data_IF_313082407677
#
_entry.id   IF_313082407677
#
_cell.length_a   1.000
_cell.length_b   1.000
_cell.length_c   1.000
_cell.angle_alpha   90.00
_cell.angle_beta   90.00
_cell.angle_gamma   90.00
#
_symmetry.space_group_name_H-M   'P 1'
#
loop_
_entity.id
_entity.type
_entity.pdbx_description
1 polymer ?
#
# COMPACT_ATOMS: atom_id res chain seq x y z
N UNK A 1 -11.46 -11.45 -16.19
CA UNK A 1 -11.55 -11.70 -17.90
C UNK A 1 -11.17 -13.03 -18.16
N UNK A 2 -9.78 -13.32 -17.90
CA UNK A 2 -9.14 -14.45 -19.07
C UNK A 2 -9.15 -15.81 -17.93
N UNK A 3 -9.90 -15.91 -16.49
CA UNK A 3 -9.41 -17.05 -15.60
C UNK A 3 -10.05 -17.51 -15.97
N UNK A 4 -9.41 -19.47 -16.01
CA UNK A 4 -10.51 -20.19 -16.07
C UNK A 4 -10.62 -20.85 -17.51
N UNK A 5 -9.59 -20.39 -18.25
CA UNK A 5 -9.88 -20.48 -19.89
C UNK A 5 -9.11 -21.74 -20.30
N UNK A 6 -9.71 -21.88 -21.38
CA UNK A 6 -9.10 -23.28 -22.05
C UNK A 6 -7.69 -22.49 -22.83
N UNK A 7 -7.83 -21.84 -23.36
CA UNK A 7 -7.11 -21.28 -24.20
C UNK A 7 -6.69 -19.38 -23.89
N UNK A 8 -5.52 -18.87 -24.21
CA UNK A 8 -4.77 -18.03 -23.63
C UNK A 8 -4.24 -17.32 -24.59
N UNK A 9 -4.44 -16.67 -25.52
CA UNK A 9 -3.18 -16.28 -27.28
C UNK A 9 -3.23 -14.74 -26.13
N UNK A 10 -1.97 -14.75 -26.58
CA UNK A 10 -1.31 -13.24 -26.21
C UNK A 10 -0.27 -12.90 -27.74
N UNK A 11 -0.22 -11.45 -27.69
CA UNK A 11 0.26 -10.99 -29.01
C UNK A 11 0.72 -9.56 -28.96
N UNK A 12 2.10 -9.18 -28.90
CA UNK A 12 2.55 -8.22 -28.47
C UNK A 12 2.68 -7.09 -29.96
N UNK A 13 2.28 -5.53 -30.10
CA UNK A 13 2.47 -5.14 -31.45
C UNK A 13 4.07 -4.45 -31.37
N UNK A 14 4.46 -4.45 -32.30
CA UNK A 14 5.84 -4.40 -32.82
C UNK A 14 5.84 -2.94 -32.65
N UNK A 15 7.33 -2.35 -32.81
CA UNK A 15 7.38 -0.59 -31.78
C UNK A 15 6.27 0.26 -31.63
N UNK A 16 5.50 -0.34 -31.04
CA UNK A 16 4.03 0.42 -30.70
C UNK A 16 3.88 1.58 -30.83
N UNK A 17 5.13 2.16 -29.67
CA UNK A 17 4.92 4.02 -29.44
C UNK A 17 5.25 4.23 -31.31
N UNK A 18 6.53 3.76 -31.54
CA UNK A 18 7.38 4.51 -32.97
C UNK A 18 6.30 4.67 -34.15
N UNK A 19 5.40 3.33 -34.04
CA UNK A 19 4.48 3.14 -35.27
C UNK A 19 3.72 4.13 -34.92
N UNK A 20 3.05 4.62 -34.09
CA UNK A 20 2.36 5.80 -34.56
C UNK A 20 2.64 7.63 -34.62
N UNK A 21 2.63 7.49 -35.88
CA UNK A 21 3.27 8.24 -36.64
C UNK A 21 2.63 9.77 -36.59
N UNK A 22 3.74 10.92 -36.83
CA UNK A 22 2.83 12.68 -36.97
C UNK A 22 1.81 12.94 -38.34
N UNK A 23 1.60 12.17 -39.10
CA UNK A 23 0.19 12.00 -39.69
C UNK A 23 -0.70 10.99 -39.18
N UNK A 24 -0.49 10.32 -38.71
CA UNK A 24 -1.78 9.17 -37.88
C UNK A 24 -2.50 10.18 -36.87
N UNK A 25 -1.69 11.04 -35.95
CA UNK A 25 -2.14 11.62 -34.61
C UNK A 25 -3.01 13.05 -35.84
N UNK A 26 -2.20 13.77 -36.74
CA UNK A 26 -3.10 14.78 -37.36
C UNK A 26 -3.53 14.19 -38.11
N UNK A 27 -4.14 12.99 -38.10
CA UNK A 27 -5.26 13.18 -39.32
C UNK A 27 -6.72 12.26 -38.33
N UNK A 28 -6.14 11.64 -37.00
CA UNK A 28 -6.68 10.99 -36.27
C UNK A 28 -7.81 12.77 -35.92
N UNK A 29 -6.77 13.55 -35.13
CA UNK A 29 -7.29 14.56 -34.55
C UNK A 29 -8.30 15.46 -35.54
N UNK A 30 -7.96 15.76 -36.82
CA UNK A 30 -8.64 16.53 -37.59
C UNK A 30 -9.95 15.72 -38.02
N UNK A 31 -9.83 14.30 -38.62
CA UNK A 31 -11.18 13.98 -39.29
C UNK A 31 -11.89 12.88 -38.15
N UNK A 32 -11.32 12.61 -36.62
CA UNK A 32 -12.37 11.83 -35.42
C UNK A 32 -13.46 12.75 -34.93
N UNK A 33 -14.67 12.44 -34.99
CA UNK A 33 -15.99 13.02 -34.91
C UNK A 33 -16.44 14.10 -33.63
N UNK A 34 -15.47 13.40 -32.56
CA UNK A 34 -15.43 14.18 -31.19
C UNK A 34 -14.44 14.86 -31.24
N UNK A 35 -13.47 14.68 -31.74
CA UNK A 35 -12.18 16.21 -31.79
C UNK A 35 -12.44 17.21 -32.89
N UNK A 36 -12.40 16.86 -34.07
CA UNK A 36 -12.81 17.47 -35.30
C UNK A 36 -11.97 19.03 -35.45
N UNK A 37 -10.86 18.80 -35.47
CA UNK A 37 -9.89 19.86 -34.96
C UNK A 37 -9.53 20.61 -35.95
N UNK A 38 -9.58 22.09 -35.69
CA UNK A 38 -8.98 22.54 -37.38
C UNK A 38 -7.77 22.31 -37.54
N UNK A 39 -7.03 21.94 -38.59
CA UNK A 39 -5.52 21.43 -39.28
C UNK A 39 -4.79 22.03 -38.61
N UNK A 40 -4.65 23.37 -38.05
CA UNK A 40 -3.87 24.44 -37.76
C UNK A 40 -3.05 23.68 -36.37
N UNK A 41 -4.49 23.34 -35.08
CA UNK A 41 -4.54 22.92 -34.18
C UNK A 41 -4.18 21.43 -33.81
N UNK A 42 -4.33 20.46 -34.82
CA UNK A 42 -4.46 18.83 -35.08
C UNK A 42 -2.85 18.83 -35.74
N UNK A 43 -2.09 19.41 -36.09
CA UNK A 43 -0.72 20.09 -36.72
C UNK A 43 -0.17 20.38 -35.44
N UNK A 44 -0.40 21.74 -34.62
CA UNK A 44 0.65 21.97 -33.20
C UNK A 44 0.41 20.82 -32.20
N UNK A 45 -0.29 19.96 -31.92
CA UNK A 45 -0.64 18.93 -30.95
C UNK A 45 0.03 18.10 -31.48
N UNK A 46 0.08 17.61 -32.36
CA UNK A 46 1.09 16.21 -33.63
C UNK A 46 2.90 16.59 -33.03
N UNK A 47 3.13 18.35 -33.56
CA UNK A 47 4.76 18.63 -33.69
C UNK A 47 4.86 18.57 -31.82
N UNK A 48 4.15 18.89 -31.05
CA UNK A 48 4.32 18.52 -29.42
C UNK A 48 4.69 16.78 -29.12
N UNK A 49 3.75 16.12 -29.80
CA UNK A 49 3.49 15.06 -28.99
C UNK A 49 4.83 14.33 -29.89
N UNK A 50 5.25 14.41 -30.56
CA UNK A 50 6.05 14.05 -31.69
C UNK A 50 7.36 14.50 -31.58
N UNK A 51 8.71 13.16 -31.70
CA UNK A 51 10.11 13.13 -31.64
C UNK A 51 10.10 12.63 -32.84
N UNK A 52 10.71 13.15 -33.69
CA UNK A 52 11.34 12.78 -35.13
C UNK A 52 10.16 12.17 -36.05
N UNK A 53 9.12 12.60 -35.90
CA UNK A 53 7.69 12.17 -36.53
C UNK A 53 7.00 10.89 -35.75
N UNK A 54 7.55 10.72 -34.71
CA UNK A 54 7.39 9.52 -33.95
C UNK A 54 6.94 9.74 -32.11
N UNK A 55 5.89 8.51 -31.98
CA UNK A 55 5.79 8.73 -30.17
C UNK A 55 6.52 8.52 -29.64
N UNK A 56 7.30 9.34 -28.82
CA UNK A 56 8.31 8.64 -27.97
C UNK A 56 8.20 8.25 -26.54
N UNK A 57 8.78 7.39 -26.31
CA UNK A 57 8.82 6.55 -25.28
C UNK A 57 9.41 7.99 -24.18
N UNK A 58 8.11 7.62 -22.52
CA UNK A 58 8.73 8.42 -21.76
C UNK A 58 7.76 9.74 -21.62
N UNK A 59 7.50 10.21 -22.92
CA UNK A 59 6.65 11.42 -23.09
C UNK A 59 5.48 11.55 -22.27
N UNK A 60 4.23 12.40 -21.50
CA UNK A 60 3.36 12.31 -20.69
C UNK A 60 2.02 12.29 -21.43
N UNK A 61 2.59 12.65 -22.68
CA UNK A 61 1.04 12.29 -24.03
C UNK A 61 1.20 11.42 -24.46
N UNK A 62 2.32 10.66 -24.45
CA UNK A 62 2.46 9.29 -25.54
C UNK A 62 1.61 8.42 -25.16
N UNK A 63 0.77 8.11 -23.20
CA UNK A 63 0.06 6.99 -23.69
C UNK A 63 -1.37 6.98 -23.68
N UNK A 64 -1.77 7.94 -23.73
CA UNK A 64 -3.40 8.95 -24.07
C UNK A 64 -3.36 8.88 -25.50
N UNK A 65 -2.13 9.28 -26.32
CA UNK A 65 -2.41 9.46 -27.89
C UNK A 65 -2.36 8.16 -28.00
N UNK A 66 -1.58 7.15 -28.05
CA UNK A 66 -1.44 6.03 -28.34
C UNK A 66 -2.50 5.18 -27.99
N UNK A 67 -3.18 5.27 -26.91
CA UNK A 67 -4.70 4.60 -26.72
C UNK A 67 -5.71 5.32 -27.37
N UNK A 68 -5.81 5.97 -27.81
CA UNK A 68 -6.48 6.86 -28.77
C UNK A 68 -6.64 6.10 -29.83
N UNK A 69 -5.57 6.43 -30.68
CA UNK A 69 -5.26 5.75 -31.86
C UNK A 69 -5.60 4.18 -32.32
N UNK A 70 -4.98 3.60 -30.83
CA UNK A 70 -5.18 2.39 -30.76
C UNK A 70 -6.86 1.63 -30.73
N UNK A 71 -7.36 2.52 -30.32
CA UNK A 71 -8.99 2.82 -30.05
C UNK A 71 -9.54 2.10 -30.87
N UNK A 72 -8.87 2.41 -32.45
CA UNK A 72 -9.67 1.94 -33.98
C UNK A 72 -9.26 0.50 -33.89
N UNK A 73 -8.42 -0.15 -33.65
CA UNK A 73 -8.36 -1.56 -33.49
C UNK A 73 -9.15 -2.30 -32.94
N UNK A 74 -9.08 -1.71 -31.29
CA UNK A 74 -10.04 -2.06 -30.11
C UNK A 74 -11.43 -2.71 -30.75
N UNK A 75 -11.84 -1.54 -31.40
CA UNK A 75 -13.48 -1.50 -32.05
C UNK A 75 -13.45 -2.90 -32.90
N UNK A 76 -12.37 -3.38 -34.23
CA UNK A 76 -12.41 -4.51 -34.83
C UNK A 76 -11.97 -5.48 -34.36
N UNK A 77 -10.98 -5.64 -33.07
CA UNK A 77 -10.53 -6.98 -32.31
C UNK A 77 -11.62 -7.17 -31.34
N UNK A 78 -12.21 -6.42 -30.41
CA UNK A 78 -13.70 -6.46 -29.61
C UNK A 78 -15.00 -7.69 -30.90
N UNK A 79 -15.09 -6.80 -31.52
CA UNK A 79 -16.06 -7.53 -32.78
C UNK A 79 -15.68 -8.67 -33.23
N UNK A 80 -14.62 -8.87 -33.41
CA UNK A 80 -13.87 -10.15 -33.65
C UNK A 80 -13.70 -10.99 -32.88
N UNK A 81 -13.59 -10.79 -31.83
CA UNK A 81 -13.27 -11.74 -30.36
C UNK A 81 -14.96 -12.68 -30.53
N UNK A 82 -15.59 -11.48 -30.06
CA UNK A 82 -17.32 -11.45 -29.86
C UNK A 82 -17.96 -12.75 -31.12
N UNK A 83 -17.82 -12.35 -32.57
CA UNK A 83 -17.70 -13.34 -33.11
C UNK A 83 -17.20 -14.64 -33.17
N UNK A 84 -16.61 -14.75 -32.79
CA UNK A 84 -15.29 -16.07 -32.29
C UNK A 84 -15.35 -16.73 -30.97
N UNK A 85 -16.71 -16.22 -30.39
CA UNK A 85 -17.12 -16.30 -29.06
C UNK A 85 -15.30 -16.36 -28.39
N UNK A 86 -14.54 -15.76 -28.52
CA UNK A 86 -13.15 -15.26 -27.46
C UNK A 86 -14.01 -13.91 -26.83
N UNK A 87 -12.90 -13.80 -25.40
CA UNK A 87 -12.69 -12.67 -25.03
C UNK A 87 -11.42 -12.07 -24.74
N UNK A 88 -11.78 -10.45 -25.12
CA UNK A 88 -10.43 -9.65 -25.93
C UNK A 88 -9.91 -8.51 -24.90
N UNK A 89 -9.05 -8.13 -24.61
CA UNK A 89 -8.20 -7.10 -23.94
C UNK A 89 -6.90 -6.90 -24.50
N UNK A 90 -6.76 -5.76 -24.59
CA UNK A 90 -5.60 -4.60 -24.25
C UNK A 90 -5.13 -3.97 -23.32
N UNK A 91 -3.96 -4.14 -23.29
CA UNK A 91 -2.86 -3.19 -22.31
C UNK A 91 -1.66 -2.58 -22.78
N UNK A 92 -1.71 -1.74 -23.43
CA UNK A 92 -1.12 -0.41 -24.22
C UNK A 92 -0.46 -1.33 -25.33
N UNK A 93 0.48 -2.17 -25.48
CA UNK A 93 0.45 -3.24 -27.09
C UNK A 93 0.56 -4.78 -26.85
N UNK A 94 0.52 -5.30 -25.23
CA UNK A 94 -0.09 -6.40 -25.49
C UNK A 94 -1.38 -6.67 -25.20
N UNK A 95 -1.83 -7.79 -26.22
CA UNK A 95 -2.96 -8.11 -27.05
C UNK A 95 -3.21 -9.59 -26.16
N UNK A 96 -4.71 -9.47 -25.79
CA UNK A 96 -4.87 -10.86 -25.37
C UNK A 96 -6.33 -11.09 -25.70
N UNK A 97 -6.84 -12.67 -26.30
CA UNK A 97 -7.76 -13.17 -26.61
C UNK A 97 -7.93 -14.83 -25.75
N UNK A 98 -8.72 -14.92 -25.53
CA UNK A 98 -8.76 -16.33 -24.59
C UNK A 98 -10.44 -16.83 -25.10
N UNK A 99 -10.59 -18.46 -24.61
CA UNK A 99 -11.62 -19.12 -25.28
C UNK A 99 -11.72 -20.13 -24.16
N UNK A 100 -12.99 -20.79 -23.98
CA UNK A 100 -13.40 -22.25 -23.77
C UNK A 100 -14.00 -23.27 -24.76
N UNK A 101 -13.87 -23.02 -25.96
CA UNK A 101 -14.27 -23.60 -26.88
C UNK A 101 -13.05 -24.68 -27.28
N UNK A 102 -13.72 -26.17 -27.36
CA UNK A 102 -12.92 -27.26 -27.88
C UNK A 102 -11.19 -26.72 -28.79
N UNK A 103 -11.53 -26.12 -30.11
CA UNK A 103 -10.49 -25.88 -30.53
C UNK A 103 -10.57 -23.62 -30.52
N UNK A 104 -9.08 -23.80 -30.74
CA UNK A 104 -9.16 -22.28 -30.55
C UNK A 104 -9.66 -21.18 -31.94
N UNK A 105 -10.51 -20.16 -32.24
CA UNK A 105 -11.15 -19.88 -33.86
C UNK A 105 -9.38 -19.41 -34.47
N UNK A 106 -9.62 -20.08 -35.93
CA UNK A 106 -8.57 -20.06 -36.58
C UNK A 106 -8.71 -18.36 -37.43
N UNK A 107 -9.78 -17.65 -37.60
CA UNK A 107 -9.53 -16.77 -37.28
C UNK A 107 -8.89 -15.51 -37.06
N UNK A 108 -8.52 -15.99 -35.69
CA UNK A 108 -7.75 -15.34 -34.71
C UNK A 108 -6.28 -16.30 -34.67
N UNK A 109 -6.22 -17.14 -34.49
CA UNK A 109 -4.88 -18.03 -34.20
C UNK A 109 -4.87 -19.41 -34.82
N UNK A 110 -3.66 -19.75 -35.66
CA UNK A 110 -3.65 -21.29 -36.21
C UNK A 110 -2.38 -21.93 -35.59
N UNK A 111 -2.48 -22.60 -35.59
CA UNK A 111 -1.10 -23.69 -34.95
C UNK A 111 0.03 -23.97 -36.48
N UNK A 112 0.99 -23.55 -36.25
CA UNK A 112 2.09 -24.00 -37.43
C UNK A 112 2.00 -25.22 -38.12
N UNK A 113 1.83 -25.26 -39.77
CA UNK A 113 2.17 -26.45 -40.01
C UNK A 113 3.61 -27.17 -39.67
N UNK A 114 4.17 -28.13 -39.06
CA UNK A 114 5.29 -28.63 -39.13
C UNK A 114 6.22 -28.32 -37.79
N UNK A 115 5.50 -27.76 -36.66
CA UNK A 115 6.06 -26.98 -35.35
C UNK A 115 5.25 -27.44 -34.45
N UNK A 116 4.45 -28.64 -33.84
CA UNK A 116 3.49 -28.70 -32.66
C UNK A 116 4.01 -27.27 -31.80
N UNK A 117 2.93 -27.09 -31.11
CA UNK A 117 3.03 -25.44 -29.94
C UNK A 117 3.48 -24.08 -30.77
N UNK A 118 3.63 -24.16 -32.15
CA UNK A 118 3.88 -23.08 -32.59
C UNK A 118 2.27 -21.93 -33.27
N UNK A 119 2.25 -21.25 -32.87
CA UNK A 119 1.12 -20.52 -33.07
C UNK A 119 1.36 -18.83 -33.83
N UNK A 120 0.69 -18.39 -34.89
CA UNK A 120 0.93 -17.81 -35.61
C UNK A 120 -0.40 -17.20 -36.16
N UNK A 121 -1.04 -16.17 -36.38
CA UNK A 121 -1.62 -15.57 -36.63
C UNK A 121 -2.72 -15.75 -37.36
N UNK A 122 -4.14 -15.55 -37.26
CA UNK A 122 -4.90 -16.28 -38.22
C UNK A 122 -5.34 -14.94 -39.38
N UNK A 123 -5.83 -15.42 -39.69
CA UNK A 123 -5.42 -14.33 -41.97
C UNK A 123 -6.40 -12.64 -40.92
N UNK A 124 -7.48 -12.84 -40.42
CA UNK A 124 -8.66 -11.87 -40.13
C UNK A 124 -7.89 -11.06 -39.49
N UNK A 125 -7.30 -11.81 -38.41
CA UNK A 125 -6.39 -10.48 -37.12
C UNK A 125 -5.50 -10.31 -37.76
N UNK A 126 -4.26 -10.90 -38.38
CA UNK A 126 -3.13 -10.27 -39.23
C UNK A 126 -3.56 -9.04 -40.10
N UNK A 127 -5.08 -9.39 -40.70
CA UNK A 127 -5.43 -7.95 -41.92
C UNK A 127 -6.13 -6.90 -40.79
N UNK A 128 -6.55 -7.28 -39.69
CA UNK A 128 -6.90 -5.96 -38.80
C UNK A 128 -5.97 -5.26 -38.27
N UNK A 129 -4.87 -5.50 -38.25
CA UNK A 129 -3.44 -5.40 -36.87
C UNK A 129 -3.05 -4.29 -38.38
N UNK A 130 -2.50 -4.85 -39.70
CA UNK A 130 -2.16 -4.23 -40.53
C UNK A 130 -2.59 -3.28 -41.04
N UNK A 131 -4.00 -3.54 -41.32
CA UNK A 131 -5.12 -2.57 -41.56
C UNK A 131 -4.95 -1.28 -40.51
N UNK A 132 -4.88 -1.58 -39.24
CA UNK A 132 -4.86 -0.31 -38.35
C UNK A 132 -3.46 0.41 -38.35
N UNK A 133 -2.09 -0.11 -39.33
CA UNK A 133 -1.46 0.27 -39.16
C UNK A 133 -0.31 -0.06 -38.18
N UNK A 134 -0.38 -1.18 -37.40
CA UNK A 134 0.44 -1.86 -36.50
C UNK A 134 1.09 -3.29 -37.36
N UNK A 135 2.16 -3.63 -36.49
CA UNK A 135 3.07 -5.04 -37.04
C UNK A 135 2.53 -5.93 -35.30
N UNK A 136 2.94 -6.97 -35.77
CA UNK A 136 3.36 -8.20 -34.64
C UNK A 136 4.45 -8.38 -34.00
N UNK A 137 5.15 -8.62 -33.10
CA UNK A 137 6.09 -9.22 -32.44
C UNK A 137 6.32 -10.94 -32.67
N UNK A 138 6.67 -11.25 -33.62
CA UNK A 138 6.33 -13.18 -33.87
C UNK A 138 6.62 -13.42 -32.49
N UNK A 139 8.26 -12.95 -31.74
CA UNK A 139 9.02 -13.78 -31.19
C UNK A 139 8.36 -14.03 -29.36
N UNK A 140 6.97 -12.68 -29.33
CA UNK A 140 6.10 -12.58 -27.87
C UNK A 140 5.00 -13.34 -28.29
N UNK A 141 4.54 -13.44 -29.49
CA UNK A 141 3.37 -14.38 -29.78
C UNK A 141 3.05 -15.73 -29.20
N UNK A 142 2.49 -16.22 -28.38
CA UNK A 142 2.59 -17.07 -27.36
C UNK A 142 0.91 -17.85 -27.27
N UNK A 143 1.32 -18.86 -27.44
CA UNK A 143 -0.76 -19.78 -27.00
C UNK A 143 -0.13 -20.42 -25.85
N UNK A 144 -1.35 -20.41 -24.58
CA UNK A 144 -1.12 -20.93 -23.59
C UNK A 144 -2.49 -21.70 -23.16
N UNK A 145 -2.00 -22.91 -22.89
CA UNK A 145 -2.85 -23.93 -22.53
C UNK A 145 -3.58 -24.13 -21.10
N UNK A 146 -4.57 -24.26 -20.69
CA UNK A 146 -5.31 -24.50 -19.41
C UNK A 146 -4.33 -25.43 -18.15
N UNK A 147 -3.61 -25.96 -19.28
CA UNK A 147 -2.85 -27.59 -18.29
C UNK A 147 -0.89 -26.51 -18.35
N UNK A 148 -0.88 -25.54 -18.64
CA UNK A 148 0.32 -24.84 -19.10
C UNK A 148 -0.08 -23.76 -17.67
N UNK A 149 0.95 -23.10 -17.78
CA UNK A 149 0.47 -21.67 -16.77
C UNK A 149 0.10 -20.40 -17.93
N UNK A 150 -0.52 -20.02 -17.51
CA UNK A 150 -1.34 -18.71 -18.53
C UNK A 150 -1.70 -17.53 -17.82
N UNK A 151 -0.40 -16.66 -18.34
CA UNK A 151 -0.23 -14.96 -18.28
C UNK A 151 -0.76 -14.50 -19.19
N UNK A 152 -1.48 -13.12 -18.37
CA UNK A 152 -1.96 -11.83 -18.88
C UNK A 152 -1.21 -10.83 -18.41
N UNK A 153 -0.76 -10.34 -18.80
CA UNK A 153 0.28 -8.38 -18.47
C UNK A 153 1.20 -8.97 -17.28
N UNK A 154 2.19 -10.81 -17.52
CA UNK A 154 2.64 -10.49 -16.30
C UNK A 154 2.00 -11.15 -15.12
N UNK A 155 0.75 -11.00 -15.24
CA UNK A 155 -0.21 -11.73 -14.09
C UNK A 155 -0.36 -13.42 -14.46
N UNK A 156 -0.59 -14.37 -13.66
CA UNK A 156 -1.34 -15.92 -13.48
C UNK A 156 -2.02 -15.71 -13.45
N UNK A 157 -3.19 -16.58 -14.51
CA UNK A 157 -4.43 -16.53 -14.79
C UNK A 157 -5.18 -17.41 -14.57
N UNK A 158 -4.64 -18.77 -14.32
CA UNK A 158 -5.55 -20.31 -14.52
C UNK A 158 -6.36 -19.92 -13.66
N UNK A 159 -6.76 -20.29 -12.36
CA UNK A 159 -7.77 -20.21 -11.63
C UNK A 159 -7.73 -19.04 -10.86
N UNK A 160 -6.75 -18.38 -10.22
CA UNK A 160 -7.06 -17.11 -9.30
C UNK A 160 -5.27 -16.21 -9.93
N UNK A 161 -5.87 -15.06 -10.12
CA UNK A 161 -4.88 -13.87 -10.39
C UNK A 161 -3.80 -13.95 -9.49
N UNK A 162 -2.42 -13.82 -9.77
CA UNK A 162 -1.61 -13.87 -9.21
C UNK A 162 -0.46 -13.78 -9.69
N UNK A 163 0.83 -12.82 -9.02
CA UNK A 163 2.41 -12.86 -9.02
C UNK A 163 2.71 -14.22 -9.62
N UNK A 164 3.60 -14.52 -10.21
CA UNK A 164 4.55 -15.47 -10.75
C UNK A 164 5.02 -15.70 -9.39
N UNK A 165 5.46 -16.88 -9.41
CA UNK A 165 5.99 -18.08 -8.51
C UNK A 165 7.08 -17.83 -8.01
N UNK A 166 8.07 -17.62 -9.24
CA UNK A 166 9.69 -16.97 -9.59
C UNK A 166 9.71 -15.79 -8.95
N UNK A 167 8.78 -15.08 -9.38
CA UNK A 167 8.42 -13.62 -8.54
C UNK A 167 8.66 -13.34 -6.62
N UNK A 168 7.16 -14.75 -5.88
CA UNK A 168 7.22 -14.35 -5.10
C UNK A 168 8.33 -15.26 -4.50
N UNK A 169 8.77 -16.62 -4.97
CA UNK A 169 9.85 -17.25 -4.25
C UNK A 169 11.31 -15.95 -3.82
N UNK A 170 11.65 -15.23 -4.86
CA UNK A 170 12.66 -14.29 -4.94
C UNK A 170 12.23 -12.88 -3.72
N UNK A 171 11.15 -12.77 -3.98
CA UNK A 171 10.64 -11.56 -2.91
C UNK A 171 10.70 -12.15 -1.53
N UNK A 172 10.50 -13.22 -1.59
CA UNK A 172 10.81 -14.35 0.07
C UNK A 172 12.31 -14.32 0.15
N UNK A 173 13.10 -14.59 -0.43
CA UNK A 173 14.74 -14.60 -0.44
C UNK A 173 15.06 -13.28 -0.15
N UNK A 174 14.54 -12.05 -0.86
CA UNK A 174 15.23 -11.01 -0.72
C UNK A 174 14.80 -10.40 1.21
N UNK A 175 13.98 -10.48 1.13
CA UNK A 175 13.18 -10.52 2.75
C UNK A 175 14.00 -11.56 3.65
N UNK A 176 14.23 -12.66 3.29
CA UNK A 176 14.75 -13.55 4.29
C UNK A 176 16.37 -13.07 4.74
N UNK A 177 16.90 -12.74 3.60
CA UNK A 177 18.33 -12.21 3.28
C UNK A 177 18.35 -10.65 4.01
N UNK A 178 17.54 -9.69 4.01
CA UNK A 178 17.25 -8.70 4.77
C UNK A 178 17.02 -9.04 6.17
N UNK A 179 16.62 -9.49 6.53
CA UNK A 179 16.14 -9.77 8.37
C UNK A 179 17.17 -10.73 8.80
N UNK A 180 18.18 -11.91 7.88
CA UNK A 180 19.32 -12.03 8.49
C UNK A 180 20.20 -11.35 8.85
N UNK A 181 20.73 -11.10 7.62
CA UNK A 181 21.82 -9.93 7.28
C UNK A 181 21.79 -8.47 7.04
N UNK A 182 20.92 -8.10 7.24
CA UNK A 182 20.68 -6.34 7.07
C UNK A 182 20.58 -5.53 5.88
N UNK A 183 20.98 -6.79 4.66
CA UNK A 183 20.91 -6.16 3.42
C UNK A 183 20.27 -7.56 2.51
N UNK A 184 19.84 -7.29 1.41
CA UNK A 184 19.38 -8.29 0.12
C UNK A 184 20.20 -7.88 -1.10
N UNK A 185 21.08 -8.70 -1.73
CA UNK A 185 21.31 -8.54 -3.27
C UNK A 185 20.71 -8.79 -4.63
N UNK A 186 20.48 -7.94 -5.19
CA UNK A 186 19.96 -7.95 -6.66
C UNK A 186 20.27 -7.90 -7.74
N UNK A 187 20.64 -9.02 -8.78
CA UNK A 187 21.25 -9.82 -9.44
C UNK A 187 20.60 -8.75 -10.81
N UNK A 188 21.13 -7.81 -11.89
CA UNK A 188 20.52 -7.35 -12.73
C UNK A 188 21.27 -8.22 -14.12
N UNK A 189 22.04 -9.23 -13.67
CA UNK A 189 22.59 -9.61 -14.95
C UNK A 189 24.16 -8.97 -15.51
N UNK A 190 23.76 -7.49 -15.61
CA UNK A 190 25.26 -6.67 -15.75
C UNK A 190 26.10 -6.99 -13.92
N UNK A 191 25.83 -6.60 -12.98
CA UNK A 191 25.76 -6.22 -11.59
C UNK A 191 24.81 -7.20 -10.76
N UNK A 192 25.87 -7.37 -9.81
CA UNK A 192 25.33 -7.85 -8.25
C UNK A 192 24.91 -6.54 -7.24
N UNK A 193 24.13 -5.88 -6.67
CA UNK A 193 24.51 -4.72 -6.17
C UNK A 193 23.36 -4.75 -4.77
N UNK A 194 23.35 -4.27 -4.16
CA UNK A 194 22.73 -3.78 -2.73
C UNK A 194 21.05 -3.34 -2.98
N UNK A 195 20.24 -4.07 -2.81
CA UNK A 195 18.95 -3.80 -2.93
C UNK A 195 18.26 -2.88 -1.84
N UNK A 196 17.41 -1.50 -2.63
CA UNK A 196 17.18 -1.21 -1.84
C UNK A 196 15.67 -1.40 -0.65
N UNK A 197 15.77 -0.91 0.42
CA UNK A 197 14.28 -1.46 0.92
C UNK A 197 13.10 -0.53 0.43
N UNK A 198 13.00 0.19 -0.27
CA UNK A 198 11.86 0.78 -0.89
C UNK A 198 11.56 0.19 -2.29
N UNK A 199 12.79 -0.32 -3.08
CA UNK A 199 11.90 -1.63 -4.07
C UNK A 199 11.69 -2.70 -3.59
N UNK A 200 12.04 -3.24 -2.68
CA UNK A 200 11.72 -4.08 -1.87
C UNK A 200 9.99 -4.39 -1.55
N UNK A 201 10.19 -3.24 -0.14
CA UNK A 201 8.86 -2.71 0.01
C UNK A 201 7.59 -2.83 -1.41
N UNK A 202 7.90 -1.84 -2.33
CA UNK A 202 7.05 -1.86 -3.85
C UNK A 202 6.63 -3.78 -4.23
N UNK A 203 7.77 -4.09 -4.17
CA UNK A 203 7.63 -6.04 -4.83
C UNK A 203 6.67 -6.09 -4.10
N UNK A 204 7.00 -6.32 -2.45
CA UNK A 204 5.99 -7.07 -1.62
C UNK A 204 4.72 -6.21 -1.78
N UNK A 205 4.44 -4.88 -1.93
CA UNK A 205 3.41 -3.91 -2.11
C UNK A 205 2.35 -4.53 -3.52
N UNK A 206 3.39 -4.86 -4.69
CA UNK A 206 2.61 -5.68 -5.68
C UNK A 206 2.01 -6.89 -5.09
N UNK A 207 2.85 -7.69 -4.66
CA UNK A 207 2.35 -9.25 -4.17
C UNK A 207 0.91 -9.27 -3.60
N UNK A 208 1.24 -7.82 -2.72
CA UNK A 208 -0.32 -7.32 -1.89
C UNK A 208 -1.27 -7.01 -2.79
N UNK A 209 -1.30 -6.13 -3.44
CA UNK A 209 -2.40 -5.67 -4.47
C UNK A 209 -3.10 -6.84 -5.44
N UNK A 210 -1.81 -7.66 -5.97
CA UNK A 210 -2.28 -8.63 -6.91
C UNK A 210 -3.51 -9.67 -6.12
N UNK A 211 -2.80 -9.93 -4.93
CA UNK A 211 -3.82 -11.04 -4.27
C UNK A 211 -4.90 -10.79 -3.12
N UNK A 212 -4.78 -9.62 -2.93
CA UNK A 212 -5.91 -8.69 -1.84
C UNK A 212 -7.14 -8.81 -2.31
N UNK A 213 -6.97 -8.47 -4.02
CA UNK A 213 -8.44 -8.33 -4.79
C UNK A 213 -9.36 -9.93 -4.61
N UNK A 214 -8.87 -10.96 -3.65
CA UNK A 214 -9.72 -11.81 -3.51
C UNK A 214 -9.80 -11.58 -1.67
N UNK A 215 -9.66 -11.12 -1.09
CA UNK A 215 -9.97 -10.69 0.21
C UNK A 215 -10.91 -9.61 0.57
N UNK A 216 -12.07 -9.61 -0.09
CA UNK A 216 -12.80 -9.12 0.26
C UNK A 216 -14.17 -9.36 0.73
N UNK A 217 -15.01 -8.85 1.77
CA UNK A 217 -16.11 -9.28 2.85
C UNK A 217 -17.18 -9.41 1.57
N UNK A 218 -17.12 -10.52 1.32
CA UNK A 218 -18.76 -11.49 0.56
C UNK A 218 -19.86 -10.43 1.19
N UNK A 219 -20.23 -10.65 2.48
CA UNK A 219 -21.65 -9.78 3.02
C UNK A 219 -21.65 -8.41 2.86
N UNK A 220 -20.36 -7.33 2.68
CA UNK A 220 -20.29 -6.26 1.66
C UNK A 220 -20.53 -5.75 0.00
N UNK A 221 -19.75 -6.72 -0.81
CA UNK A 221 -19.88 -6.62 -1.58
C UNK A 221 -20.09 -8.08 -2.52
N UNK A 222 -21.20 -8.57 -2.79
CA UNK A 222 -21.34 -9.65 -3.17
C UNK A 222 -20.81 -10.09 -5.16
N UNK A 223 -20.70 -8.65 -5.54
CA UNK A 223 -20.10 -8.69 -6.59
C UNK A 223 -18.39 -8.97 -7.01
N UNK A 224 -17.75 -8.62 -6.28
CA UNK A 224 -16.03 -8.87 -6.17
C UNK A 224 -15.59 -9.95 -5.71
N UNK A 225 -15.61 -10.68 -6.95
CA UNK A 225 -14.38 -12.11 -6.83
C UNK A 225 -14.97 -13.05 -5.78
N UNK A 226 -14.66 -14.43 -6.55
CA UNK A 226 -15.09 -15.73 -4.87
C UNK A 226 -14.40 -15.28 -3.71
N UNK A 227 -14.99 -13.67 -2.90
CA UNK A 227 -14.40 -13.76 -1.87
C UNK A 227 -14.17 -15.12 -0.87
N UNK A 228 -13.11 -14.97 -0.15
CA UNK A 228 -12.20 -15.63 0.72
C UNK A 228 -12.39 -14.87 2.26
N UNK A 229 -13.29 -14.52 3.19
CA UNK A 229 -12.99 -13.75 3.86
C UNK A 229 -11.65 -14.68 4.66
N UNK A 230 -10.97 -13.85 4.71
CA UNK A 230 -9.19 -14.09 5.14
C UNK A 230 -8.99 -13.39 6.46
N UNK A 231 -8.96 -14.02 7.68
CA UNK A 231 -8.70 -13.62 9.34
C UNK A 231 -7.44 -12.80 9.16
N UNK A 232 -7.51 -11.54 8.99
CA UNK A 232 -6.49 -10.45 9.22
C UNK A 232 -5.45 -10.84 10.51
N UNK A 233 -5.92 -11.62 11.27
CA UNK A 233 -5.15 -11.54 12.61
C UNK A 233 -4.11 -12.78 12.18
N UNK A 234 -4.50 -14.02 11.16
CA UNK A 234 -3.94 -14.83 10.64
C UNK A 234 -3.58 -15.08 9.58
N UNK A 235 -2.31 -14.14 8.84
CA UNK A 235 -2.28 -14.04 7.72
C UNK A 235 -1.57 -15.47 6.65
N UNK A 236 -1.98 -15.66 5.62
CA UNK A 236 -1.20 -16.40 4.43
C UNK A 236 0.04 -16.44 4.91
N UNK A 237 0.81 -16.78 3.85
CA UNK A 237 2.12 -16.97 3.30
C UNK A 237 2.52 -15.62 2.84
N UNK A 238 2.42 -14.77 2.03
CA UNK A 238 3.41 -13.84 1.42
C UNK A 238 2.62 -12.96 2.22
N UNK A 239 1.30 -12.84 3.04
CA UNK A 239 0.79 -11.71 3.84
C UNK A 239 2.07 -11.38 5.75
N UNK A 240 2.37 -13.05 5.44
CA UNK A 240 2.89 -13.28 6.89
C UNK A 240 4.53 -12.80 6.08
N UNK A 241 4.75 -13.01 5.42
CA UNK A 241 6.23 -12.18 4.70
C UNK A 241 6.38 -10.64 4.92
N UNK A 242 5.26 -10.35 3.92
CA UNK A 242 5.18 -8.87 4.23
C UNK A 242 4.94 -7.95 6.10
N UNK A 243 4.43 -9.04 6.73
CA UNK A 243 4.20 -8.15 7.55
C UNK A 243 5.79 -8.30 8.18
N UNK A 244 6.39 -9.74 8.17
CA UNK A 244 7.80 -9.69 8.95
C UNK A 244 8.73 -8.63 7.80
N UNK A 245 8.42 -7.91 7.23
CA UNK A 245 9.36 -7.21 6.29
C UNK A 245 8.88 -5.64 7.06
N UNK A 246 7.88 -5.64 7.38
CA UNK A 246 7.21 -4.49 8.14
C UNK A 246 7.59 -4.18 9.21
N UNK A 247 8.17 -5.73 10.29
CA UNK A 247 7.95 -5.47 11.51
C UNK A 247 9.32 -5.56 11.73
N UNK A 248 10.30 -5.82 10.61
CA UNK A 248 12.08 -5.59 10.43
C UNK A 248 11.74 -4.21 10.11
N UNK A 249 11.59 -3.89 9.26
CA UNK A 249 11.95 -2.51 8.88
C UNK A 249 11.66 -1.39 9.63
N UNK A 250 10.07 -0.86 10.59
CA UNK A 250 9.66 -0.51 11.03
C UNK A 250 10.50 -0.65 12.87
N UNK A 251 10.22 -1.68 13.07
CA UNK A 251 10.10 -1.83 14.87
C UNK A 251 11.76 -2.26 14.71
N UNK A 252 12.44 -3.13 13.99
CA UNK A 252 13.88 -3.97 14.68
C UNK A 252 14.97 -3.16 13.93
N UNK A 253 14.83 -2.76 12.48
CA UNK A 253 15.99 -1.95 11.68
C UNK A 253 15.01 -0.85 11.61
N UNK A 254 14.83 -0.02 13.10
CA UNK A 254 14.18 1.02 12.23
C UNK A 254 15.54 2.56 12.46
N UNK A 255 15.21 3.46 11.71
CA UNK A 255 16.32 4.55 12.00
C UNK A 255 16.33 5.78 13.10
N UNK A 256 15.09 5.47 13.30
CA UNK A 256 14.43 6.43 14.31
C UNK A 256 13.59 5.70 15.37
N UNK A 257 13.36 6.22 16.93
CA UNK A 257 12.39 5.60 17.75
C UNK A 257 11.22 5.83 17.14
N UNK A 258 10.22 4.77 17.38
CA UNK A 258 8.87 4.73 17.02
C UNK A 258 8.08 4.70 18.23
N UNK A 259 6.87 5.61 18.22
CA UNK A 259 5.41 6.05 19.35
C UNK A 259 4.74 5.24 18.35
N UNK A 260 3.86 4.57 19.39
CA UNK A 260 2.80 3.81 19.03
C UNK A 260 1.86 4.29 20.01
N UNK A 261 0.52 4.87 19.79
CA UNK A 261 -0.30 5.64 20.30
C UNK A 261 -1.27 4.68 20.16
N UNK A 262 -2.47 4.47 21.20
CA UNK A 262 -3.94 3.19 20.88
C UNK A 262 -4.47 3.81 20.03
N UNK A 263 -4.58 5.61 19.99
CA UNK A 263 -5.59 6.61 18.69
C UNK A 263 -4.71 7.19 18.29
N UNK A 264 -5.19 7.39 17.10
CA UNK A 264 -4.66 8.46 15.91
C UNK A 264 -4.81 9.53 16.89
N UNK A 265 -5.43 10.63 17.58
CA UNK A 265 -5.36 11.25 18.61
C UNK A 265 -4.85 11.41 18.66
N UNK A 266 -4.27 10.66 19.72
CA UNK A 266 -2.98 10.61 20.62
C UNK A 266 -1.83 11.50 20.18
N UNK A 267 -1.89 11.10 18.63
CA UNK A 267 -0.43 11.39 17.95
C UNK A 267 -0.52 13.12 17.78
N UNK A 268 -1.64 13.72 18.25
CA UNK A 268 -2.03 15.08 17.43
C UNK A 268 -1.72 15.52 19.24
N UNK A 269 -2.39 15.00 19.89
CA UNK A 269 -1.99 15.95 21.63
C UNK A 269 -0.73 16.02 22.01
N UNK A 270 0.14 14.49 21.90
CA UNK A 270 1.77 14.05 22.22
C UNK A 270 2.48 15.40 20.83
N UNK A 271 2.15 15.52 20.10
CA UNK A 271 3.28 15.88 18.95
C UNK A 271 2.84 17.48 19.58
N UNK A 272 1.79 18.34 19.91
CA UNK A 272 1.60 19.51 20.12
C UNK A 272 2.31 20.12 21.55
N UNK A 273 1.89 19.00 22.60
CA UNK A 273 2.56 18.83 24.07
C UNK A 273 4.32 19.21 23.70
N UNK A 274 4.84 18.39 22.77
CA UNK A 274 6.15 18.38 22.78
C UNK A 274 6.81 19.97 22.01
N UNK A 275 6.11 20.10 20.90
CA UNK A 275 5.93 21.81 20.56
C UNK A 275 5.86 22.57 21.60
N UNK A 276 4.97 22.50 22.59
CA UNK A 276 5.02 23.66 23.39
C UNK A 276 5.77 23.71 24.33
N UNK A 277 5.82 22.76 24.66
CA UNK A 277 7.43 22.26 25.84
C UNK A 277 8.22 21.70 25.56
N UNK A 278 9.03 22.44 24.24
CA UNK A 278 10.26 21.73 23.85
C UNK A 278 11.64 22.12 24.67
N UNK A 279 11.47 23.70 25.35
CA UNK A 279 12.49 23.96 26.24
C UNK A 279 12.45 22.99 26.97
N UNK A 280 11.91 22.28 28.11
CA UNK A 280 11.98 21.68 28.75
C UNK A 280 12.15 20.26 28.37
N UNK A 281 11.90 19.91 27.19
CA UNK A 281 12.11 18.52 26.61
C UNK A 281 13.03 18.71 25.08
N UNK A 282 14.51 19.05 25.14
CA UNK A 282 15.07 19.10 24.37
C UNK A 282 15.26 17.99 23.40
N UNK A 283 15.48 17.02 23.81
CA UNK A 283 15.43 15.31 23.33
C UNK A 283 14.25 15.19 22.54
N UNK A 284 13.15 15.47 22.83
CA UNK A 284 12.11 15.07 21.70
C UNK A 284 12.03 16.07 20.73
N UNK A 285 12.81 16.86 20.50
CA UNK A 285 13.17 17.90 18.74
C UNK A 285 14.34 17.51 18.45
N UNK A 286 14.57 17.64 17.04
CA UNK A 286 15.70 17.95 16.65
C UNK A 286 15.17 19.05 15.12
N UNK A 287 16.56 19.48 14.99
CA UNK A 287 16.30 20.22 13.40
C UNK A 287 16.17 19.37 12.29
N UNK A 288 15.57 19.54 11.16
CA UNK A 288 15.79 19.34 9.95
C UNK A 288 16.88 19.62 9.09
N UNK A 289 16.83 19.33 7.54
CA UNK A 289 17.61 20.17 7.01
C UNK A 289 17.01 21.54 6.71
N UNK A 290 16.05 21.87 6.75
CA UNK A 290 15.92 23.39 6.59
C UNK A 290 15.98 24.38 8.02
N UNK A 291 16.72 23.48 8.74
CA UNK A 291 16.49 23.85 10.22
C UNK A 291 15.58 24.20 10.85
N UNK A 292 14.56 23.98 10.76
CA UNK A 292 12.99 23.98 11.42
C UNK A 292 12.96 22.83 12.79
N UNK A 293 12.22 23.11 13.52
CA UNK A 293 12.14 22.19 14.76
C UNK A 293 11.28 21.13 13.98
N UNK A 294 11.58 19.77 14.55
CA UNK A 294 10.40 18.22 14.34
C UNK A 294 10.78 17.92 15.37
N UNK A 295 9.63 17.12 15.47
CA UNK A 295 9.68 15.77 16.42
C UNK A 295 11.29 14.50 16.25
N UNK A 296 12.24 14.38 17.21
CA UNK A 296 12.87 13.18 17.22
C UNK A 296 12.52 11.84 17.03
N UNK A 297 11.62 11.45 17.02
CA UNK A 297 10.86 10.63 16.69
C UNK A 297 9.58 10.22 15.60
N UNK A 298 9.51 9.21 15.04
CA UNK A 298 7.98 9.17 14.56
C UNK A 298 7.24 8.53 14.91
N UNK A 299 6.11 9.31 14.65
CA UNK A 299 4.64 8.11 15.00
C UNK A 299 4.20 6.87 14.21
N UNK A 300 3.16 6.02 14.95
CA UNK A 300 3.07 5.06 14.19
C UNK A 300 1.30 5.84 13.64
N UNK A 301 1.30 5.84 12.48
CA UNK A 301 0.40 6.34 11.51
C UNK A 301 -0.99 5.18 11.11
N UNK A 302 -2.09 5.36 12.21
CA UNK A 302 -3.06 4.55 11.58
C UNK A 302 -3.86 5.03 10.09
N UNK A 303 -4.44 3.99 9.58
CA UNK A 303 -5.04 4.17 8.53
C UNK A 303 -6.79 4.97 8.60
N UNK A 304 -6.57 6.45 7.86
CA UNK A 304 -7.82 7.23 7.82
C UNK A 304 -9.00 6.64 7.29
N UNK A 305 -9.85 6.48 8.26
CA UNK A 305 -11.62 6.19 7.23
C UNK A 305 -11.48 7.30 6.31
N UNK A 306 -11.04 6.83 5.07
CA UNK A 306 -11.63 8.02 3.58
C UNK A 306 -13.36 8.18 4.35
N UNK A 307 -13.69 9.07 3.81
CA UNK A 307 -14.99 10.04 4.02
C UNK A 307 -15.45 9.31 2.28
N UNK A 308 -16.10 8.37 2.99
CA UNK A 308 -16.94 6.94 1.78
C UNK A 308 -17.36 8.49 0.71
N UNK A 309 -16.63 8.07 -0.56
CA UNK A 309 -17.56 8.34 -1.50
C UNK A 309 -17.99 7.02 -2.14
N UNK A 310 -19.31 7.49 -3.03
CA UNK A 310 -20.28 5.75 -2.87
C UNK A 310 -20.12 4.95 -3.74
N UNK A 311 -19.01 5.32 -4.79
CA UNK A 311 -19.03 4.56 -5.62
C UNK A 311 -17.94 3.92 -6.26
N UNK A 312 -16.45 3.97 -5.12
CA UNK A 312 -15.44 3.53 -5.60
C UNK A 312 -14.92 2.95 -3.98
N UNK A 313 -14.90 1.37 -3.78
CA UNK A 313 -14.24 1.28 -2.56
C UNK A 313 -12.94 0.42 -2.86
N UNK A 314 -11.71 1.30 -3.27
CA UNK A 314 -10.60 0.58 -2.92
C UNK A 314 -10.12 -0.05 -1.59
N UNK A 315 -9.84 -1.26 -1.44
CA UNK A 315 -9.64 -1.40 -0.03
C UNK A 315 -8.59 -0.29 0.04
N UNK A 316 -8.34 0.08 1.36
CA UNK A 316 -6.98 0.65 1.71
C UNK A 316 -6.45 0.23 2.75
N UNK A 317 -5.37 -0.48 2.28
CA UNK A 317 -4.01 -1.15 2.64
C UNK A 317 -3.00 -0.52 3.67
N UNK A 318 -3.23 0.24 4.29
CA UNK A 318 -2.42 0.90 5.39
C UNK A 318 -1.42 -0.08 6.16
N UNK A 319 -0.49 0.46 6.16
CA UNK A 319 0.42 -0.51 7.50
C UNK A 319 -0.03 -0.84 8.38
N UNK A 320 -0.74 -0.45 8.82
CA UNK A 320 -1.52 -0.86 10.34
C UNK A 320 -2.41 -1.80 10.16
N UNK A 321 -3.40 -1.95 9.09
CA UNK A 321 -3.97 -2.92 8.68
C UNK A 321 -3.18 -4.30 8.09
N UNK A 322 -1.95 -4.19 7.48
CA UNK A 322 -0.93 -4.99 6.76
C UNK A 322 -0.19 -5.91 7.94
N UNK A 323 -0.16 -4.96 9.38
CA UNK A 323 0.40 -5.11 10.37
C UNK A 323 -0.54 -6.11 11.33
N UNK A 324 -2.10 -6.13 11.35
CA UNK A 324 -3.20 -6.58 11.82
C UNK A 324 -3.96 -5.91 13.18
N UNK A 325 -3.52 -4.62 13.08
CA UNK A 325 -3.39 -3.25 14.30
C UNK A 325 -4.38 -2.74 13.90
N UNK A 326 -5.66 -3.15 12.49
CA UNK A 326 -6.43 -1.70 12.52
C UNK A 326 -6.42 -0.98 12.56
N UNK A 327 -7.80 -0.49 13.43
CA UNK A 327 -8.04 1.42 13.65
C UNK A 327 -7.80 1.68 14.99
N UNK A 328 -6.82 0.80 15.77
CA UNK A 328 -5.96 1.06 16.87
C UNK A 328 -6.68 0.45 18.23
N UNK A 329 -6.84 0.79 19.49
CA UNK A 329 -7.05 0.26 20.26
C UNK A 329 -6.40 -1.15 20.79
N UNK A 330 -6.46 -1.47 22.50
CA UNK A 330 -5.31 -1.58 23.42
C UNK A 330 -5.41 -3.27 22.69
N UNK A 331 -6.29 -4.41 22.27
CA UNK A 331 -6.38 -5.47 21.65
C UNK A 331 -5.23 -5.46 20.70
N UNK A 332 -5.48 -4.28 19.81
CA UNK A 332 -5.01 -4.42 18.30
C UNK A 332 -3.16 -4.15 18.93
N UNK A 333 -3.04 -3.48 19.82
CA UNK A 333 -1.69 -3.06 20.21
C UNK A 333 -1.27 -4.47 21.09
N UNK A 334 -1.48 -4.73 21.37
CA UNK A 334 -1.31 -5.95 22.10
C UNK A 334 -1.34 -7.61 21.42
N UNK A 335 -1.87 -7.25 20.41
CA UNK A 335 -1.37 -8.15 19.36
C UNK A 335 -0.29 -8.22 18.17
N UNK A 336 -0.40 -6.62 17.91
CA UNK A 336 0.88 -5.98 17.21
C UNK A 336 2.40 -6.39 18.08
N UNK A 337 2.28 -6.19 19.21
CA UNK A 337 3.01 -6.69 20.33
C UNK A 337 3.81 -7.64 20.28
N UNK A 338 3.21 -8.68 20.38
CA UNK A 338 2.76 -10.22 20.53
C UNK A 338 3.86 -10.89 19.00
N UNK A 339 3.05 -10.13 18.18
CA UNK A 339 3.80 -10.64 16.53
C UNK A 339 4.82 -9.58 16.47
N UNK A 340 5.30 -9.11 17.16
CA UNK A 340 6.87 -8.91 16.54
C UNK A 340 7.45 -9.69 17.73
N UNK A 341 7.22 -9.96 18.96
CA UNK A 341 8.07 -10.75 19.46
C UNK A 341 8.12 -11.97 18.92
N UNK A 342 7.17 -12.61 18.44
CA UNK A 342 7.23 -13.75 17.88
C UNK A 342 8.05 -14.02 16.93
N UNK A 343 7.84 -12.96 15.69
CA UNK A 343 9.31 -12.99 14.84
C UNK A 343 10.69 -12.74 14.85
N UNK A 344 10.85 -11.97 16.28
CA UNK A 344 12.43 -11.85 17.16
C UNK A 344 13.00 -12.50 16.47
N UNK A 345 12.71 -14.24 16.57
CA UNK A 345 13.87 -15.07 16.74
C UNK A 345 14.36 -15.43 15.00
N UNK A 346 14.12 -15.08 13.95
CA UNK A 346 14.28 -15.03 12.70
C UNK A 346 15.08 -13.43 12.62
N UNK A 347 15.13 -12.70 13.29
CA UNK A 347 15.86 -11.36 13.14
C UNK A 347 17.55 -11.59 13.61
N UNK A 348 17.90 -11.87 12.44
CA UNK A 348 19.79 -12.55 13.09
C UNK A 348 20.96 -11.12 12.43
N UNK A 349 19.98 -10.42 11.55
CA UNK A 349 20.96 -9.01 11.64
C UNK A 349 21.17 -7.89 12.92
N UNK A 350 22.23 -7.46 12.93
CA UNK A 350 21.81 -6.21 13.81
C UNK A 350 21.01 -5.50 14.18
N UNK A 351 20.28 -4.94 15.13
CA UNK A 351 18.93 -4.34 15.18
C UNK A 351 18.96 -3.88 16.88
N UNK A 352 17.82 -3.12 16.47
CA UNK A 352 16.86 -2.48 17.70
C UNK A 352 18.10 -1.55 18.67
N UNK A 353 18.23 -0.74 17.70
CA UNK A 353 19.25 0.36 18.38
C UNK A 353 18.27 1.70 18.49
N UNK A 354 17.13 1.67 17.84
CA UNK A 354 16.14 3.06 18.29
C UNK A 354 14.91 2.07 19.12
N UNK A 355 14.09 3.07 19.84
CA UNK A 355 13.34 2.19 20.65
C UNK A 355 12.12 2.15 19.75
N UNK A 356 10.90 1.36 20.90
CA UNK A 356 10.04 1.09 19.97
C UNK A 356 8.88 1.32 21.35
N UNK A 357 8.33 2.43 21.27
CA UNK A 357 7.67 2.48 22.55
C UNK A 357 6.15 2.75 22.40
N UNK A 358 5.07 1.75 22.98
CA UNK A 358 3.44 1.63 23.27
C UNK A 358 3.21 2.50 24.01
N UNK A 359 2.22 3.35 24.19
CA UNK A 359 1.51 4.35 24.85
C UNK A 359 0.10 3.71 24.77
N UNK A 360 -0.27 3.34 26.48
CA UNK A 360 -1.57 2.72 26.66
C UNK A 360 -2.19 3.43 28.06
N UNK A 361 -3.41 3.08 27.72
CA UNK A 361 -4.18 3.82 28.57
C UNK A 361 -4.10 3.11 29.45
N UNK A 362 -4.20 3.27 31.02
CA UNK A 362 -4.04 2.79 32.28
C UNK A 362 -5.40 1.80 32.72
N UNK A 363 -6.34 2.65 31.90
CA UNK A 363 -8.05 1.80 31.99
C UNK A 363 -8.40 0.63 31.62
N UNK A 364 -9.66 0.36 31.59
CA UNK A 364 -9.94 -1.44 30.97
C UNK A 364 -9.38 -1.15 29.31
N UNK A 365 -9.37 -0.34 28.83
CA UNK A 365 -8.55 -0.38 27.11
C UNK A 365 -6.96 -0.82 27.15
N UNK A 366 -6.41 -0.49 28.42
CA UNK A 366 -4.92 -0.83 27.89
C UNK A 366 -4.50 -2.14 28.87
N UNK A 367 -5.73 -3.44 29.55
CA UNK A 367 -5.65 -4.19 30.12
C UNK A 367 -5.64 -5.63 29.22
N UNK A 368 -5.59 -5.62 27.62
CA UNK A 368 -4.69 -6.48 27.01
C UNK A 368 -3.70 -6.56 27.30
N UNK A 369 -3.45 -5.19 26.58
CA UNK A 369 -1.09 -5.10 27.36
C UNK A 369 -0.82 -5.09 27.79
N UNK A 370 -1.65 -4.89 29.25
CA UNK A 370 -0.60 -5.54 30.40
C UNK A 370 -0.38 -7.43 30.75
N UNK A 371 -1.36 -7.39 30.52
CA UNK A 371 -1.75 -9.09 30.43
C UNK A 371 -0.39 -9.65 29.54
N UNK A 372 -0.11 -8.86 28.49
CA UNK A 372 1.17 -9.37 27.23
C UNK A 372 2.33 -8.92 28.34
N UNK A 373 2.25 -7.95 28.92
CA UNK A 373 3.84 -7.56 29.39
C UNK A 373 4.07 -8.56 30.78
N UNK A 374 2.80 -8.52 31.46
CA UNK A 374 2.83 -10.04 32.59
C UNK A 374 3.21 -11.04 32.29
N UNK A 375 2.92 -11.41 30.82
CA UNK A 375 3.04 -12.66 30.27
C UNK A 375 4.61 -12.83 30.08
N UNK A 376 5.42 -11.72 29.53
CA UNK A 376 6.51 -11.41 29.20
C UNK A 376 7.60 -11.57 30.35
N UNK A 377 7.24 -10.60 31.07
CA UNK A 377 8.21 -10.08 31.95
C UNK A 377 7.90 -10.85 33.83
N UNK A 378 6.75 -11.22 33.92
CA UNK A 378 6.84 -12.21 34.98
C UNK A 378 6.24 -10.72 35.99
N UNK A 379 6.10 -9.70 35.84
CA UNK A 379 5.59 -8.62 36.70
C UNK A 379 4.24 -8.17 36.21
N UNK A 380 3.56 -7.95 37.25
CA UNK A 380 2.16 -7.03 36.80
C UNK A 380 2.60 -5.77 37.05
N UNK A 381 1.58 -4.90 35.79
CA UNK A 381 2.19 -3.95 35.56
C UNK A 381 1.13 -2.81 36.94
N UNK A 382 1.90 -2.17 37.60
CA UNK A 382 0.32 -1.35 38.33
C UNK A 382 -0.37 -0.29 37.75
N UNK A 383 0.39 0.04 36.27
CA UNK A 383 -0.25 1.48 35.57
C UNK A 383 -0.03 2.75 36.15
N UNK A 384 0.97 2.60 36.99
CA UNK A 384 1.40 4.03 37.29
C UNK A 384 3.09 3.99 37.60
N UNK A 385 3.62 3.12 36.68
CA UNK A 385 5.48 2.75 36.40
C UNK A 385 5.53 4.30 35.24
N UNK A 386 6.86 5.29 35.15
CA UNK A 386 7.04 5.84 34.47
C UNK A 386 7.56 5.40 32.96
N UNK A 387 7.82 3.91 33.07
CA UNK A 387 7.64 3.42 31.77
C UNK A 387 8.17 1.70 32.45
N UNK A 388 7.92 0.78 31.03
CA UNK A 388 8.31 -0.20 31.52
C UNK A 388 8.67 -1.11 30.18
N UNK A 389 10.13 -1.56 30.56
CA UNK A 389 10.94 -2.20 29.42
C UNK A 389 10.27 -3.84 29.44
N UNK A 390 10.69 -4.06 28.26
CA UNK A 390 9.61 -5.55 28.32
C UNK A 390 10.18 -6.09 27.43
N UNK A 391 10.99 -5.83 26.40
CA UNK A 391 11.96 -7.05 25.56
C UNK A 391 12.67 -6.14 24.42
N UNK A 392 13.59 -6.85 24.11
CA UNK A 392 14.78 -6.06 23.16
C UNK A 392 15.06 -4.48 23.16
N UNK A 393 14.29 -3.82 22.10
CA UNK A 393 13.95 -2.56 22.13
C UNK A 393 12.89 -1.85 22.45
N UNK A 394 11.58 -2.35 22.87
CA UNK A 394 10.58 -2.51 23.33
C UNK A 394 9.63 -1.90 24.53
N UNK A 395 9.31 -0.86 24.57
CA UNK A 395 8.88 -0.43 26.13
C UNK A 395 7.74 0.10 26.14
N UNK A 396 7.24 0.22 27.56
CA UNK A 396 5.79 0.60 27.38
C UNK A 396 5.26 1.41 28.31
N UNK A 397 4.98 3.18 28.44
CA UNK A 397 4.53 3.90 29.18
C UNK A 397 2.81 3.86 29.36
N UNK A 398 2.80 3.66 30.26
CA UNK A 398 1.05 3.41 30.90
C UNK A 398 1.29 4.69 31.26
N UNK A 399 -0.64 5.83 30.84
CA UNK A 399 -1.13 6.62 30.81
C UNK A 399 -1.09 6.94 32.11
N UNK A 400 -0.62 7.73 33.51
CA UNK A 400 -0.76 7.74 34.27
C UNK A 400 -0.89 9.71 34.78
N UNK A 401 -1.66 9.81 35.75
CA UNK A 401 -2.09 11.43 36.65
C UNK A 401 -1.86 11.40 37.43
N UNK A 402 -1.34 12.33 38.28
CA UNK A 402 -0.42 12.19 39.65
C UNK A 402 -0.56 10.94 40.40
N UNK A 403 0.68 10.48 40.07
CA UNK A 403 0.62 8.66 40.41
C UNK A 403 -0.66 7.96 40.34
N UNK A 404 -1.68 8.14 39.89
CA UNK A 404 -3.21 7.80 39.81
C UNK A 404 -3.42 6.46 38.31
N UNK A 405 -3.54 5.25 38.05
CA UNK A 405 -4.07 4.39 37.23
C UNK A 405 -5.03 4.87 36.86
N UNK A 406 -5.96 3.71 35.62
CA UNK A 406 -7.71 4.23 35.23
C UNK A 406 -7.49 5.52 34.47
N UNK A 407 -6.70 6.05 33.64
CA UNK A 407 -6.52 7.27 32.98
C UNK A 407 -6.35 6.91 31.77
N UNK A 408 -7.36 7.85 30.69
CA UNK A 408 -6.55 7.94 29.44
C UNK A 408 -6.03 8.84 29.43
N UNK A 409 -5.34 8.56 27.84
CA UNK A 409 -4.83 10.55 27.27
C UNK A 409 -5.30 11.72 27.41
N UNK A 410 -6.89 11.40 27.27
CA UNK A 410 -7.65 12.66 27.35
C UNK A 410 -7.74 12.74 28.87
N UNK A 411 -7.41 12.54 30.23
CA UNK A 411 -7.59 12.87 31.26
C UNK A 411 -6.36 13.78 32.01
N UNK A 412 -5.30 14.13 30.77
CA UNK A 412 -3.92 14.81 30.99
C UNK A 412 -4.10 16.46 31.02
N UNK A 413 -5.90 16.21 30.02
CA UNK A 413 -6.15 17.75 29.95
C UNK A 413 -6.79 18.10 31.51
N UNK A 414 -6.35 19.85 31.25
CA UNK A 414 -7.50 20.23 32.56
C UNK A 414 -8.81 20.21 32.39
N UNK A 415 -9.76 20.36 33.64
CA UNK A 415 -11.03 20.76 33.33
C UNK A 415 -11.67 21.79 32.40
N UNK A 416 -10.82 22.81 32.81
CA UNK A 416 -10.46 23.72 32.17
C UNK A 416 -10.02 23.86 30.94
N UNK A 417 -9.39 23.18 30.10
CA UNK A 417 -8.90 23.06 28.85
C UNK A 417 -10.15 22.49 28.33
N UNK A 418 -10.92 21.48 28.64
CA UNK A 418 -12.09 20.71 28.60
C UNK A 418 -13.62 21.66 28.74
N UNK A 419 -13.60 22.67 29.37
CA UNK A 419 -14.40 24.19 29.32
C UNK A 419 -14.28 24.90 28.25
N UNK A 420 -13.52 25.69 28.43
CA UNK A 420 -12.97 26.99 27.20
C UNK A 420 -13.40 26.03 25.61
N UNK A 421 -12.89 24.90 25.66
CA UNK A 421 -13.45 23.94 24.14
C UNK A 421 -14.99 24.47 23.77
N UNK A 422 -15.97 24.66 24.54
CA UNK A 422 -17.36 23.91 24.10
C UNK A 422 -18.20 25.56 24.15
N UNK A 423 -18.37 25.69 23.67
CA UNK A 423 -19.46 26.95 22.72
C UNK A 423 -21.20 25.95 22.94
N UNK A 424 -21.00 25.87 24.48
CA UNK A 424 -22.01 25.43 25.05
C UNK A 424 -22.47 23.84 24.55
N UNK A 425 -21.37 23.15 24.09
CA UNK A 425 -22.22 22.03 23.40
C UNK A 425 -21.80 20.81 23.85
N UNK A 426 -22.50 19.75 24.56
CA UNK A 426 -22.19 18.60 25.13
C UNK A 426 -21.24 17.95 24.91
N UNK A 427 -19.94 17.50 25.28
CA UNK A 427 -18.66 16.46 24.40
C UNK A 427 -18.88 15.06 25.42
N UNK A 428 -18.22 14.40 24.30
CA UNK A 428 -17.90 12.83 24.90
C UNK A 428 -16.96 12.16 24.00
N UNK A 429 -16.29 11.89 25.09
CA UNK A 429 -14.92 11.42 24.78
C UNK A 429 -15.10 9.51 24.33
N UNK A 430 -16.16 9.06 24.81
CA UNK A 430 -16.76 7.74 24.56
C UNK A 430 -17.16 7.44 23.31
N UNK A 431 -17.41 8.14 22.05
CA UNK A 431 -17.97 8.24 20.61
C UNK A 431 -17.26 9.03 19.71
N UNK A 432 -17.79 8.81 18.40
CA UNK A 432 -17.39 9.65 16.95
C UNK A 432 -18.03 10.90 16.58
N UNK A 433 -18.38 11.94 16.51
CA UNK A 433 -18.80 13.41 16.80
C UNK A 433 -19.62 12.81 15.91
N UNK A 434 -21.00 13.44 16.19
CA UNK A 434 -22.14 14.12 15.58
C UNK A 434 -22.36 15.20 15.80
N UNK A 435 -23.90 15.54 14.97
CA UNK A 435 -24.00 17.11 14.75
C UNK A 435 -24.57 17.73 16.27
N UNK A 436 -24.88 16.83 17.18
CA UNK A 436 -24.93 17.95 18.87
C UNK A 436 -24.24 17.37 19.61
N UNK A 437 -22.98 16.27 19.40
CA UNK A 437 -21.89 15.96 20.35
C UNK A 437 -20.75 15.96 19.61
N UNK A 438 -19.77 16.82 20.13
CA UNK A 438 -18.23 17.04 19.80
C UNK A 438 -17.37 15.50 20.40
N UNK A 439 -16.80 14.65 19.47
CA UNK A 439 -15.91 13.28 19.99
C UNK A 439 -14.88 13.89 19.68
N UNK A 440 -13.68 12.52 20.38
CA UNK A 440 -12.32 12.71 19.97
C UNK A 440 -11.59 13.30 19.03
N UNK A 441 -11.75 12.71 17.72
CA UNK A 441 -11.31 13.44 16.89
C UNK A 441 -11.77 14.66 16.24
N UNK A 442 -12.41 15.32 16.80
CA UNK A 442 -12.89 17.03 16.27
C UNK A 442 -12.27 17.98 16.99
N UNK A 443 -12.32 17.50 18.89
CA UNK A 443 -10.87 17.51 20.00
C UNK A 443 -9.68 17.77 19.80
N UNK A 444 -9.23 16.67 19.01
CA UNK A 444 -8.12 16.74 18.27
C UNK A 444 -7.64 17.25 17.32
N UNK A 445 -8.20 17.64 16.10
CA UNK A 445 -8.18 18.10 14.77
C UNK A 445 -8.46 19.36 14.82
N UNK A 446 -9.76 19.91 15.12
CA UNK A 446 -10.06 21.44 15.15
C UNK A 446 -10.13 22.20 16.64
N UNK A 447 -9.24 21.56 17.31
CA UNK A 447 -9.29 22.63 18.48
C UNK A 447 -7.93 22.43 18.91
N UNK A 448 -6.82 21.25 19.90
CA UNK A 448 -5.89 21.01 19.86
C UNK A 448 -4.92 21.36 18.75
N UNK A 449 -4.66 20.87 17.72
CA UNK A 449 -3.99 21.11 16.59
C UNK A 449 -3.72 22.97 16.27
N UNK A 450 -5.59 23.18 16.24
CA UNK A 450 -5.64 24.92 16.03
C UNK A 450 -4.83 25.87 16.81
N UNK A 451 -5.22 25.86 18.21
CA UNK A 451 -5.22 26.77 19.44
C UNK A 451 -4.08 25.96 20.31
N UNK A 452 -3.01 25.36 20.04
CA UNK A 452 -2.48 25.14 21.05
C UNK A 452 -1.83 25.37 22.38
N UNK A 453 -1.63 26.98 22.00
CA UNK A 453 -1.31 27.64 22.82
C UNK A 453 -2.10 28.19 24.45
N UNK A 454 -3.33 27.86 24.13
CA UNK A 454 -4.47 28.09 24.58
C UNK A 454 -4.59 26.80 25.90
N UNK A 455 -3.61 25.75 25.94
CA UNK A 455 -4.12 24.45 26.38
C UNK A 455 -2.94 24.59 27.49
N UNK A 456 -3.26 24.05 28.76
CA UNK A 456 -2.81 23.71 29.93
C UNK A 456 -1.91 22.30 29.25
N UNK A 457 -0.60 22.12 29.17
CA UNK A 457 0.55 20.89 28.63
C UNK A 457 0.74 20.47 29.98
N UNK A 458 0.86 20.65 31.36
CA UNK A 458 1.37 20.55 32.72
C UNK A 458 0.77 19.20 32.77
N UNK A 459 -0.10 18.70 32.42
CA UNK A 459 -0.63 17.11 32.46
C UNK A 459 -0.05 16.61 31.92
N UNK A 460 1.05 16.50 31.14
CA UNK A 460 1.78 16.12 29.60
C UNK A 460 3.10 15.67 30.17
N UNK A 461 3.38 16.43 31.23
CA UNK A 461 4.86 16.49 31.71
C UNK A 461 5.59 14.91 32.14
N UNK A 462 5.04 14.53 32.57
CA UNK A 462 5.10 12.97 33.15
C UNK A 462 5.46 11.82 32.01
N UNK A 463 4.25 12.07 31.31
CA UNK A 463 4.73 11.50 29.57
C UNK A 463 5.54 11.60 28.73
N UNK A 464 5.97 12.94 28.57
CA UNK A 464 7.00 13.43 27.68
C UNK A 464 8.51 13.27 28.43
N UNK A 465 9.01 13.51 29.73
CA UNK A 465 9.71 12.81 30.85
C UNK A 465 9.91 11.57 30.54
N UNK A 466 8.72 10.57 30.89
CA UNK A 466 8.79 9.12 30.18
C UNK A 466 9.48 8.82 29.11
N UNK A 467 9.01 9.21 27.62
CA UNK A 467 9.37 9.31 26.34
C UNK A 467 11.15 9.88 26.12
N UNK A 468 11.27 10.65 26.89
CA UNK A 468 12.60 11.48 26.83
C UNK A 468 13.38 10.44 27.72
N UNK A 469 13.36 9.89 28.83
CA UNK A 469 14.44 9.25 29.69
C UNK A 469 14.19 7.72 29.19
N UNK A 470 13.35 7.18 28.07
CA UNK A 470 13.64 6.05 27.17
C UNK A 470 14.67 6.51 26.31
N UNK A 471 14.39 7.23 25.38
CA UNK A 471 15.21 7.70 24.50
C UNK A 471 16.58 7.90 24.94
N UNK A 472 17.08 8.80 25.84
CA UNK A 472 18.31 8.36 26.97
C UNK A 472 19.08 7.51 26.93
N UNK A 473 18.14 6.18 28.17
CA UNK A 473 18.33 5.15 28.41
C UNK A 473 19.16 3.86 27.18
N UNK A 474 18.01 4.16 25.93
CA UNK A 474 18.26 3.46 25.17
C UNK A 474 19.58 3.90 23.89
N UNK A 475 20.16 5.06 24.33
CA UNK A 475 21.23 5.27 23.67
C UNK A 475 22.91 4.75 24.59
N UNK A 476 22.52 5.10 25.82
CA UNK A 476 23.26 4.22 26.38
C UNK A 476 23.38 2.73 26.37
#
# INVERSE_FOLDING_TARGET
>A
MHRNKRYVFNIDLEDFFPSITFPRIRGFLTSDKNFNLAPVVATTIAQIACLESKLPQGSPCSPVISNLIAGILDVHLSRLAKVNGCTYTRYADDITFSTNKKDFPIAIAIESQGNANVWVLGRQLAGLIKKSGFSVNVSKTRMQYRTSRQQVTGLVVNKKISAPNEYRHQVRAYVNSLVRRGFYMVDNGEKVEEGGIQKLHGMLGFIHAVESVYRTDLQRQPYNYPGVVIDERRPTGNLSIYRRFLLYTRFYANHQPLLICEGKTDNVYIGNAIHQRKSEFPLLIKKNDDGKDVISFQFFKYARKHRRKSDIYLPNYSTAMILGNGSGGGPNLAGLMSAYRSELKKFTSPGGKCPVIFIVDSDSGGKPVFKVIEGITKKKPSGTELFIHVFENVYVIPISKDGKSNVSIEHLFSENDKSILMDGKPFDFSGESSDSILGKASFAYDFVAKYPEKIDWSGFSRLLKSISDILELHKA
#
